data_IF_377763253305
#
_entry.id   IF_377763253305
#
_cell.length_a   1.000
_cell.length_b   1.000
_cell.length_c   1.000
_cell.angle_alpha   90.00
_cell.angle_beta   90.00
_cell.angle_gamma   90.00
#
_symmetry.space_group_name_H-M   'P 1'
#
loop_
_entity.id
_entity.type
_entity.pdbx_description
1 polymer ?
#
# COMPACT_ATOMS: atom_id res chain seq x y z
N UNK A 1 2.82 29.17 -5.61
CA UNK A 1 1.88 29.74 -4.97
C UNK A 1 1.66 28.76 -3.77
N UNK A 2 1.97 29.58 -2.35
CA UNK A 2 1.88 28.11 -1.36
C UNK A 2 0.46 28.27 -0.96
N UNK A 3 0.21 27.19 -1.12
CA UNK A 3 -1.57 27.02 -0.75
C UNK A 3 -1.79 26.63 0.94
N UNK A 4 -2.21 27.76 1.29
CA UNK A 4 -2.51 27.66 2.82
C UNK A 4 -3.66 26.80 2.87
N UNK A 5 -3.09 25.34 3.25
CA UNK A 5 -3.56 24.12 3.45
C UNK A 5 -4.41 24.11 4.94
N UNK A 6 -5.41 24.20 5.07
CA UNK A 6 -6.31 25.03 5.97
C UNK A 6 -6.41 23.25 7.23
N UNK A 7 -5.96 23.88 8.41
CA UNK A 7 -5.64 22.66 9.87
C UNK A 7 -6.51 21.58 9.27
N UNK A 8 -8.14 21.63 9.14
CA UNK A 8 -9.01 20.51 9.12
C UNK A 8 -8.84 19.72 7.90
N UNK A 9 -8.14 19.73 6.54
CA UNK A 9 -7.89 19.28 5.65
C UNK A 9 -6.42 18.04 6.12
N UNK A 10 -5.70 18.96 6.82
CA UNK A 10 -4.34 18.70 7.29
C UNK A 10 -4.44 17.55 8.43
N UNK A 11 -5.72 17.23 9.07
CA UNK A 11 -5.98 16.25 10.14
C UNK A 11 -6.58 14.74 9.48
N UNK A 12 -7.13 15.23 8.54
CA UNK A 12 -7.59 13.94 7.80
C UNK A 12 -7.07 13.15 6.79
N UNK A 13 -5.80 13.40 6.34
CA UNK A 13 -4.59 12.78 5.56
C UNK A 13 -3.83 12.42 6.61
N UNK A 14 -3.83 12.35 7.95
CA UNK A 14 -3.14 11.37 9.10
C UNK A 14 -3.30 9.96 8.94
N UNK A 15 -2.00 9.16 9.17
CA UNK A 15 -2.32 7.98 9.12
C UNK A 15 -3.32 7.64 10.59
N UNK A 16 -3.59 6.24 10.29
CA UNK A 16 -4.77 6.16 11.52
C UNK A 16 -4.19 5.97 12.88
N UNK A 17 -2.72 6.38 13.13
CA UNK A 17 -2.08 6.21 14.54
C UNK A 17 -2.22 7.78 15.12
N UNK A 18 -2.75 8.67 13.78
CA UNK A 18 -2.41 10.35 13.84
C UNK A 18 -1.45 10.87 14.15
N UNK A 19 -0.39 10.26 13.96
CA UNK A 19 1.61 10.31 14.19
C UNK A 19 2.46 10.73 12.87
N UNK A 20 1.63 10.90 11.83
CA UNK A 20 2.41 10.97 10.29
C UNK A 20 1.43 11.15 9.64
N UNK A 21 1.72 12.14 8.29
CA UNK A 21 0.75 12.32 6.86
C UNK A 21 1.01 10.85 6.12
N UNK A 22 -0.15 10.49 5.70
CA UNK A 22 -0.59 9.56 4.81
C UNK A 22 0.74 8.99 3.73
N UNK A 23 1.49 9.98 3.27
CA UNK A 23 2.57 9.65 2.33
C UNK A 23 3.64 9.04 3.13
N UNK A 24 4.29 10.18 4.04
CA UNK A 24 4.70 9.17 4.79
C UNK A 24 4.92 8.09 5.75
N UNK A 25 3.33 7.70 5.45
CA UNK A 25 2.86 6.56 6.55
C UNK A 25 3.25 5.33 5.20
N UNK A 26 2.98 5.57 4.02
CA UNK A 26 3.31 4.90 2.46
C UNK A 26 4.71 4.76 2.26
N UNK A 27 6.02 5.80 2.60
CA UNK A 27 7.04 5.91 2.31
C UNK A 27 7.41 4.70 3.33
N UNK A 28 6.72 4.47 4.63
CA UNK A 28 7.28 3.57 5.95
C UNK A 28 6.76 2.70 5.50
N UNK A 29 5.92 1.87 4.87
CA UNK A 29 5.17 0.78 4.39
C UNK A 29 6.08 0.03 2.99
N UNK A 30 6.39 1.16 2.69
CA UNK A 30 7.28 0.79 1.80
C UNK A 30 9.11 0.27 1.46
N UNK A 31 9.31 0.78 3.10
CA UNK A 31 10.67 0.83 3.16
C UNK A 31 10.53 -0.39 4.35
N UNK A 32 9.04 -0.94 4.69
CA UNK A 32 9.25 -2.49 5.58
C UNK A 32 8.86 -3.41 4.57
N UNK A 33 8.18 -3.13 2.80
CA UNK A 33 8.13 -3.75 1.76
C UNK A 33 9.24 -4.21 1.26
N UNK A 34 10.14 -3.57 1.44
CA UNK A 34 11.46 -3.94 0.95
C UNK A 34 12.56 -4.75 1.72
N UNK A 35 12.58 -3.96 3.34
CA UNK A 35 13.18 -4.85 3.97
C UNK A 35 12.81 -6.31 4.32
N UNK A 36 11.31 -6.75 4.06
CA UNK A 36 11.22 -8.08 3.85
C UNK A 36 11.24 -8.91 2.36
N UNK A 37 11.06 -8.03 1.95
CA UNK A 37 11.57 -8.72 0.09
C UNK A 37 13.02 -9.24 0.40
N UNK A 38 14.11 -8.52 0.65
CA UNK A 38 15.24 -9.00 0.90
C UNK A 38 15.29 -10.01 1.79
N UNK A 39 14.74 -9.85 3.14
CA UNK A 39 14.74 -10.62 3.85
C UNK A 39 14.65 -12.19 3.48
N UNK A 40 13.08 -12.29 2.61
CA UNK A 40 13.05 -13.49 2.34
C UNK A 40 13.74 -13.75 1.38
N UNK A 41 14.77 -13.13 0.57
CA UNK A 41 15.67 -13.56 -0.36
C UNK A 41 16.49 -14.36 0.16
N UNK A 42 17.10 -13.86 1.52
CA UNK A 42 17.95 -14.07 2.19
C UNK A 42 17.59 -15.70 2.53
N UNK A 43 16.74 -15.61 3.00
CA UNK A 43 15.90 -16.95 3.44
C UNK A 43 15.39 -18.03 2.56
N UNK A 44 15.58 -17.52 1.31
CA UNK A 44 14.30 -18.07 0.16
C UNK A 44 15.15 -18.73 -0.61
N UNK A 45 14.95 -20.16 -0.85
CA UNK A 45 15.25 -21.58 -1.73
C UNK A 45 16.28 -20.65 -2.75
N UNK A 46 16.49 -21.17 -3.80
CA UNK A 46 17.18 -20.82 -5.16
C UNK A 46 15.79 -20.28 -6.20
N UNK A 47 14.84 -21.29 -5.95
CA UNK A 47 13.25 -21.26 -6.99
C UNK A 47 13.05 -19.34 -6.50
N UNK A 48 13.25 -19.07 -5.90
CA UNK A 48 12.91 -17.19 -4.82
C UNK A 48 13.09 -16.30 -6.01
N UNK A 49 14.30 -16.97 -6.24
CA UNK A 49 14.95 -15.55 -7.13
C UNK A 49 14.03 -14.71 -8.75
N UNK A 50 13.08 -16.16 -9.46
CA UNK A 50 11.88 -15.21 -9.99
C UNK A 50 10.81 -14.80 -9.03
N UNK A 51 10.54 -14.49 -8.21
CA UNK A 51 9.68 -14.05 -7.07
C UNK A 51 10.15 -12.26 -7.03
N UNK A 52 11.63 -11.95 -6.84
CA UNK A 52 11.82 -11.36 -6.79
C UNK A 52 11.97 -10.29 -7.87
N UNK A 53 11.47 -10.34 -8.97
CA UNK A 53 10.93 -9.42 -9.76
C UNK A 53 9.55 -8.60 -9.42
N UNK A 54 8.68 -9.21 -8.84
CA UNK A 54 7.53 -8.84 -8.40
C UNK A 54 7.58 -7.50 -7.22
N UNK A 55 8.65 -8.01 -6.38
CA UNK A 55 8.58 -6.56 -5.49
C UNK A 55 9.41 -5.24 -6.05
N UNK A 56 10.74 -5.72 -6.95
CA UNK A 56 11.46 -4.88 -7.52
C UNK A 56 10.33 -4.01 -8.36
N UNK A 57 9.45 -4.27 -8.92
CA UNK A 57 8.51 -3.67 -10.21
C UNK A 57 7.58 -3.32 -8.94
N UNK A 58 6.41 -3.47 -7.99
CA UNK A 58 6.31 -3.22 -7.31
C UNK A 58 6.94 -2.16 -6.50
N UNK A 59 7.81 -1.92 -6.31
CA UNK A 59 8.57 -0.55 -5.47
C UNK A 59 8.85 -0.13 -6.32
N UNK A 60 9.11 -0.11 -7.62
CA UNK A 60 9.52 1.20 -8.37
C UNK A 60 8.70 1.99 -8.73
N UNK A 61 7.44 1.48 -8.96
CA UNK A 61 6.13 1.69 -9.28
C UNK A 61 5.49 2.58 -8.36
N UNK A 62 5.24 2.15 -6.96
CA UNK A 62 5.15 3.02 -5.61
C UNK A 62 6.03 3.94 -5.71
N UNK A 63 7.23 4.23 -5.73
CA UNK A 63 8.51 5.46 -5.47
C UNK A 63 8.15 6.42 -6.36
N UNK A 64 7.80 4.93 -8.31
CA UNK A 64 7.18 6.20 -8.93
C UNK A 64 6.10 7.34 -9.08
N UNK A 65 4.91 6.42 -8.31
CA UNK A 65 3.82 7.28 -7.99
C UNK A 65 3.93 8.08 -6.83
N UNK A 66 4.32 8.00 -5.74
CA UNK A 66 4.94 9.08 -4.53
C UNK A 66 5.39 9.86 -4.89
N UNK A 67 6.79 9.92 -5.94
CA UNK A 67 7.33 11.26 -6.79
C UNK A 67 6.27 12.01 -7.48
N UNK A 68 5.87 11.51 -8.55
CA UNK A 68 5.06 11.90 -9.43
C UNK A 68 3.75 12.64 -8.64
N UNK A 69 3.12 11.92 -7.80
CA UNK A 69 2.03 12.09 -7.33
C UNK A 69 0.67 11.75 -7.86
N UNK A 70 0.58 10.67 -8.73
CA UNK A 70 -0.12 9.91 -9.46
C UNK A 70 -0.70 8.84 -8.68
N UNK A 71 -2.02 8.82 -8.14
CA UNK A 71 -2.86 7.65 -7.28
C UNK A 71 -2.26 6.55 -8.47
N UNK A 72 -2.53 6.64 -9.71
CA UNK A 72 -2.93 5.20 -10.74
C UNK A 72 -1.62 4.46 -10.36
N UNK A 73 -0.10 4.97 -9.96
CA UNK A 73 0.86 3.73 -9.72
C UNK A 73 1.49 3.26 -8.41
N UNK A 74 0.04 4.05 -7.32
CA UNK A 74 0.04 3.09 -5.94
C UNK A 74 -0.97 1.91 -6.02
N UNK A 75 -1.97 1.63 -6.93
CA UNK A 75 -2.40 0.38 -7.00
C UNK A 75 -2.27 -0.86 -6.95
N UNK A 76 -0.91 -1.16 -8.14
CA UNK A 76 0.23 -2.18 -8.02
C UNK A 76 0.29 -3.13 -6.67
N UNK A 77 0.83 -1.91 -5.79
CA UNK A 77 1.05 -1.63 -4.25
C UNK A 77 0.30 -2.11 -3.30
N UNK A 78 -1.11 -1.32 -3.33
CA UNK A 78 -2.20 -2.06 -2.31
C UNK A 78 -2.76 -3.09 -3.31
N UNK A 79 -2.53 -3.54 -4.45
CA UNK A 79 -3.35 -4.91 -4.31
C UNK A 79 -2.42 -6.26 -4.03
N UNK A 80 -0.83 -6.03 -4.65
CA UNK A 80 0.23 -6.91 -3.54
C UNK A 80 -0.43 -7.25 -2.13
N UNK A 81 -0.35 -5.81 -1.39
CA UNK A 81 -0.71 -5.89 -0.42
C UNK A 81 -1.80 -6.37 0.30
N UNK A 82 -2.80 -6.36 -0.24
CA UNK A 82 -3.83 -6.87 0.24
C UNK A 82 -3.60 -8.53 -0.33
N UNK A 83 -3.17 -9.09 -1.52
CA UNK A 83 -3.36 -10.47 -1.81
C UNK A 83 -2.27 -10.81 -0.81
N UNK A 84 -1.28 -10.48 -0.23
CA UNK A 84 -0.24 -11.00 0.89
C UNK A 84 -1.42 -10.80 2.20
N UNK A 85 -2.32 -10.03 2.26
CA UNK A 85 -2.84 -10.22 3.80
C UNK A 85 -3.95 -11.55 3.61
N UNK A 86 -4.33 -11.86 2.37
CA UNK A 86 -5.45 -13.18 1.99
C UNK A 86 -4.59 -14.28 2.24
N UNK A 87 -3.62 -14.39 1.60
CA UNK A 87 -2.30 -15.67 1.73
C UNK A 87 -1.86 -15.77 3.07
N UNK A 88 -1.45 -14.78 3.88
CA UNK A 88 -1.50 -14.95 5.11
C UNK A 88 -2.52 -15.41 5.94
N UNK A 89 -3.65 -15.14 6.04
CA UNK A 89 -5.39 -15.59 6.59
C UNK A 89 -4.87 -17.36 6.15
N UNK A 90 -4.92 -17.65 4.86
CA UNK A 90 -5.18 -18.63 3.79
C UNK A 90 -4.09 -19.48 4.98
N UNK A 91 -3.02 -19.04 4.90
CA UNK A 91 -1.52 -20.06 5.63
C UNK A 91 -2.40 -20.10 6.88
N UNK A 92 -2.71 -19.34 7.80
CA UNK A 92 -2.82 -19.52 9.20
C UNK A 92 -4.11 -20.67 9.14
N UNK A 93 -5.06 -20.64 8.37
CA UNK A 93 -6.38 -21.74 8.60
C UNK A 93 -5.71 -23.08 8.13
N UNK A 94 -5.09 -23.23 6.96
CA UNK A 94 -4.32 -24.41 6.90
C UNK A 94 -3.35 -24.69 7.70
N UNK A 95 -2.50 -24.34 8.15
CA UNK A 95 -1.57 -24.51 9.51
C UNK A 95 -2.43 -25.25 10.34
N UNK A 96 -3.54 -24.23 11.15
CA UNK A 96 -4.08 -24.41 12.34
C UNK A 96 -5.16 -25.80 11.70
N UNK A 97 -5.69 -25.81 10.83
CA UNK A 97 -6.65 -27.05 10.05
C UNK A 97 -5.68 -28.27 10.35
N UNK A 98 -4.60 -28.27 9.37
CA UNK A 98 -4.16 -29.20 9.67
C UNK A 98 -3.70 -30.28 10.68
N UNK A 99 -2.68 -28.95 11.62
CA UNK A 99 -2.57 -29.43 12.77
C UNK A 99 -3.68 -29.80 13.86
N UNK A 100 -4.61 -29.76 13.55
CA UNK A 100 -5.99 -29.95 14.24
C UNK A 100 -6.44 -31.53 14.31
N UNK A 101 -6.84 -31.94 12.74
CA UNK A 101 -6.61 -32.82 12.30
C UNK A 101 -5.67 -34.20 12.22
N UNK A 102 -4.71 -33.30 11.89
CA UNK A 102 -3.46 -34.37 11.28
C UNK A 102 -2.45 -34.02 12.45
N UNK A 103 -1.95 -34.11 13.15
CA UNK A 103 -1.29 -33.22 14.22
C UNK A 103 0.49 -34.18 14.21
N UNK A 104 0.61 -35.37 14.17
CA UNK A 104 1.36 -36.37 13.85
C UNK A 104 2.36 -36.50 12.59
N UNK A 105 1.23 -35.92 11.39
CA UNK A 105 1.72 -35.58 10.10
C UNK A 105 2.36 -34.20 10.26
N UNK A 106 2.05 -33.49 10.71
CA UNK A 106 2.20 -32.03 10.91
C UNK A 106 3.81 -32.02 11.77
N UNK A 107 3.79 -32.34 12.83
CA UNK A 107 4.97 -32.95 13.73
C UNK A 107 6.24 -33.38 12.57
N UNK A 108 5.99 -34.45 11.83
CA UNK A 108 6.89 -34.76 10.81
C UNK A 108 7.53 -33.94 9.60
N UNK A 109 6.39 -33.21 9.20
CA UNK A 109 6.89 -32.22 7.89
C UNK A 109 7.81 -30.97 8.75
N UNK A 110 7.39 -30.45 9.73
CA UNK A 110 8.03 -29.56 10.86
C UNK A 110 9.65 -30.51 10.86
N UNK A 111 9.48 -31.52 12.05
CA UNK A 111 11.11 -32.16 11.97
C UNK A 111 11.67 -32.50 10.25
N UNK A 112 11.19 -32.46 8.99
CA UNK A 112 11.81 -32.44 7.55
C UNK A 112 12.61 -31.28 7.84
N UNK A 113 11.10 -29.96 7.55
CA UNK A 113 11.89 -28.47 7.31
C UNK A 113 12.56 -28.03 8.13
N UNK A 114 13.13 -27.99 9.85
CA UNK A 114 14.05 -27.96 10.41
C UNK A 114 15.18 -28.61 10.09
N UNK A 115 15.04 -29.52 9.44
CA UNK A 115 16.49 -30.73 9.42
C UNK A 115 16.80 -31.47 10.57
N UNK A 116 15.72 -31.68 11.47
CA UNK A 116 15.77 -32.39 12.33
C UNK A 116 15.95 -34.35 12.25
N UNK A 117 16.67 -34.81 13.20
CA UNK A 117 17.19 -36.25 12.88
C UNK A 117 16.01 -36.84 13.74
N UNK A 118 14.38 -36.87 13.14
CA UNK A 118 13.25 -37.88 14.04
C UNK A 118 12.15 -36.58 14.13
N UNK A 119 10.78 -37.03 14.35
CA UNK A 119 9.98 -36.17 15.18
C UNK A 119 10.58 -35.30 15.89
N UNK A 120 10.23 -34.21 15.89
CA UNK A 120 10.09 -32.89 17.23
C UNK A 120 9.68 -33.51 18.53
N UNK A 121 9.59 -32.91 19.49
CA UNK A 121 9.12 -33.59 20.27
C UNK A 121 7.79 -32.52 20.77
N UNK A 122 6.58 -33.22 21.21
CA UNK A 122 5.21 -32.36 20.85
C UNK A 122 5.22 -31.18 21.65
N UNK A 123 6.05 -31.07 22.52
CA UNK A 123 5.89 -29.47 23.09
C UNK A 123 6.66 -28.59 22.02
N UNK A 124 7.97 -28.98 21.61
CA UNK A 124 8.65 -28.01 20.14
C UNK A 124 7.62 -28.02 19.08
N UNK A 125 7.09 -29.14 18.82
CA UNK A 125 5.85 -29.45 17.81
C UNK A 125 4.58 -28.20 18.03
N UNK A 126 4.11 -28.09 19.28
CA UNK A 126 3.27 -26.84 19.63
C UNK A 126 3.50 -25.63 19.34
N UNK A 127 4.95 -25.66 19.90
CA UNK A 127 5.42 -24.38 20.11
C UNK A 127 5.65 -23.31 18.52
N UNK A 128 6.40 -24.82 17.52
CA UNK A 128 5.90 -23.90 16.16
C UNK A 128 4.81 -23.86 15.64
N UNK A 129 3.91 -24.69 16.07
CA UNK A 129 2.50 -24.14 15.49
C UNK A 129 1.93 -23.23 15.74
N UNK A 130 2.07 -23.05 17.14
CA UNK A 130 1.39 -21.84 17.89
C UNK A 130 2.10 -20.43 17.42
N UNK A 131 3.45 -20.78 17.00
CA UNK A 131 3.85 -19.65 17.13
C UNK A 131 3.69 -19.39 15.24
N UNK A 132 4.21 -19.81 14.91
CA UNK A 132 3.60 -19.54 13.24
C UNK A 132 2.11 -19.29 13.00
N UNK A 133 1.37 -19.39 13.92
CA UNK A 133 -0.07 -19.22 13.80
C UNK A 133 -0.18 -18.01 13.66
N UNK A 134 0.39 -17.40 15.18
CA UNK A 134 -0.11 -16.53 15.78
C UNK A 134 0.93 -15.11 14.81
N UNK A 135 2.51 -16.04 14.46
CA UNK A 135 2.89 -14.26 13.24
C UNK A 135 2.12 -14.19 12.23
N UNK A 136 1.48 -15.00 11.63
CA UNK A 136 0.23 -15.19 10.28
C UNK A 136 -0.29 -14.02 11.20
N UNK A 137 -1.13 -14.13 11.73
CA UNK A 137 -2.39 -13.18 12.45
C UNK A 137 -1.48 -12.48 13.17
N UNK A 138 -0.75 -11.69 13.41
CA UNK A 138 0.15 -10.80 13.60
C UNK A 138 0.45 -10.05 12.10
N UNK A 139 0.89 -10.99 11.53
CA UNK A 139 1.54 -10.23 9.72
C UNK A 139 0.03 -9.47 9.53
N UNK A 140 -1.11 -10.48 9.18
CA UNK A 140 -2.24 -10.23 8.91
C UNK A 140 -2.75 -8.62 9.20
N UNK A 141 -2.55 -8.53 10.73
CA UNK A 141 -3.18 -7.28 11.30
C UNK A 141 -1.89 -5.93 10.59
N UNK A 142 -0.76 -6.60 10.48
CA UNK A 142 -0.20 -5.43 10.22
C UNK A 142 -0.25 -4.73 8.36
N UNK A 143 -0.83 -5.68 7.50
CA UNK A 143 -1.04 -6.27 6.23
C UNK A 143 -2.37 -5.27 6.00
N UNK A 144 -3.51 -5.30 6.60
CA UNK A 144 -4.41 -4.61 7.04
C UNK A 144 -3.97 -3.14 7.28
N UNK A 145 -3.63 -2.77 8.59
CA UNK A 145 -2.85 -1.32 8.64
C UNK A 145 -1.89 -1.15 7.75
N UNK A 146 -1.83 -1.50 6.95
CA UNK A 146 -0.58 -1.14 5.68
C UNK A 146 -1.26 -0.62 4.57
N UNK A 147 -2.70 -1.86 4.43
CA UNK A 147 -3.21 -1.34 2.98
C UNK A 147 -4.22 -0.29 3.54
N UNK A 148 -4.76 0.00 4.93
CA UNK A 148 -5.35 1.52 5.17
C UNK A 148 -4.62 2.92 4.80
N UNK A 149 -3.73 2.80 5.45
CA UNK A 149 -2.51 3.90 5.03
C UNK A 149 -2.04 4.07 3.69
N UNK A 150 -2.03 3.09 2.83
CA UNK A 150 -1.77 3.12 1.08
C UNK A 150 -2.78 3.52 0.61
N UNK A 151 -3.81 2.75 1.09
CA UNK A 151 -5.62 3.72 0.15
C UNK A 151 -6.03 4.89 0.34
N UNK A 152 -5.88 5.12 2.12
CA UNK A 152 -6.10 6.91 2.63
C UNK A 152 -4.48 7.80 1.57
N UNK A 153 -3.42 7.02 1.16
CA UNK A 153 -2.83 7.86 0.32
C UNK A 153 -3.15 7.93 -0.87
N UNK A 154 -3.75 6.86 -1.34
CA UNK A 154 -4.48 7.30 -2.82
C UNK A 154 -5.70 8.17 -2.63
N UNK A 155 -6.40 7.45 -2.03
CA UNK A 155 -7.59 8.96 -1.57
C UNK A 155 -7.34 10.13 -1.53
N UNK A 156 -6.35 10.20 -0.43
CA UNK A 156 -5.39 11.94 -0.88
C UNK A 156 -4.96 12.44 -2.17
N UNK A 157 -4.30 11.35 -2.98
CA UNK A 157 -3.74 12.10 -4.34
C UNK A 157 -4.91 11.93 -5.30
N UNK A 158 -5.90 11.08 -5.27
CA UNK A 158 -7.34 11.91 -6.09
C UNK A 158 -7.83 12.78 -5.93
N UNK A 159 -7.93 13.50 -4.26
CA UNK A 159 -8.11 14.24 -4.20
C UNK A 159 -7.35 15.49 -4.77
N UNK A 160 -6.14 15.38 -4.52
CA UNK A 160 -5.40 16.66 -5.13
C UNK A 160 -5.61 16.69 -5.98
N UNK A 161 -5.80 15.73 -7.20
CA UNK A 161 -5.87 15.29 -8.64
C UNK A 161 -7.05 16.46 -9.20
N UNK A 162 -8.35 16.14 -8.43
CA UNK A 162 -9.47 16.67 -8.63
C UNK A 162 -9.76 18.23 -8.50
N UNK A 163 -8.66 18.93 -7.35
CA UNK A 163 -8.83 19.88 -7.06
C UNK A 163 -7.90 20.11 -8.01
N UNK A 164 -6.78 19.80 -8.37
CA UNK A 164 -5.76 20.91 -9.61
C UNK A 164 -6.88 21.25 -10.53
N UNK A 165 -7.77 20.04 -11.03
CA UNK A 165 -8.45 19.87 -12.21
C UNK A 165 -9.46 21.27 -12.20
N UNK A 166 -10.39 21.31 -10.94
CA UNK A 166 -11.40 22.12 -11.00
C UNK A 166 -10.77 23.54 -10.56
N UNK A 167 -9.23 24.07 -10.14
CA UNK A 167 -8.45 25.13 -10.14
C UNK A 167 -7.92 25.30 -11.79
N UNK A 168 -7.66 24.47 -12.52
CA UNK A 168 -7.53 24.88 -14.07
C UNK A 168 -9.18 25.27 -14.50
N UNK A 169 -9.86 24.06 -14.38
CA UNK A 169 -11.38 24.53 -14.80
C UNK A 169 -11.58 25.96 -14.48
N UNK A 170 -11.92 26.35 -13.07
CA UNK A 170 -12.07 27.88 -13.08
C UNK A 170 -10.75 29.35 -13.88
N UNK A 171 -10.06 28.55 -13.72
CA UNK A 171 -8.94 29.56 -14.45
C UNK A 171 -8.87 30.28 -16.02
N UNK A 172 -9.53 29.50 -16.88
CA UNK A 172 -10.13 29.31 -17.78
C UNK A 172 -11.33 29.79 -18.42
N UNK A 173 -12.24 29.93 -17.25
CA UNK A 173 -13.68 31.08 -17.52
C UNK A 173 -12.93 32.63 -17.42
N UNK A 174 -12.51 32.90 -16.25
CA UNK A 174 -12.00 34.05 -16.07
C UNK A 174 -11.05 34.43 -17.20
N UNK A 175 -10.44 34.09 -18.27
CA UNK A 175 -9.78 34.19 -19.48
C UNK A 175 -10.57 34.28 -20.86
N UNK A 176 -11.28 33.61 -20.65
CA UNK A 176 -12.84 33.53 -21.93
C UNK A 176 -13.57 34.61 -21.50
N UNK A 177 -13.87 35.09 -20.73
CA UNK A 177 -14.96 36.08 -20.19
C UNK A 177 -14.17 37.35 -20.32
N UNK A 178 -12.74 37.35 -20.20
CA UNK A 178 -12.15 38.37 -20.42
C UNK A 178 -11.57 39.42 -21.74
N UNK A 179 -11.77 38.15 -22.53
CA UNK A 179 -11.55 38.51 -24.04
C UNK A 179 -13.29 38.84 -24.58
N UNK A 180 -14.19 37.99 -24.01
CA UNK A 180 -15.71 38.13 -24.84
C UNK A 180 -16.34 39.53 -24.38
N UNK A 181 -15.78 40.55 -22.84
CA UNK A 181 -16.17 41.48 -22.51
C UNK A 181 -15.09 42.10 -23.38
N UNK A 182 -13.97 42.28 -23.72
CA UNK A 182 -13.27 43.18 -24.64
C UNK A 182 -13.67 43.06 -26.01
N UNK A 183 -14.22 42.36 -26.84
CA UNK A 183 -14.81 42.01 -27.63
C UNK A 183 -16.21 42.73 -27.78
N UNK A 184 -17.02 42.64 -26.84
CA UNK A 184 -18.08 43.29 -26.54
C UNK A 184 -18.10 44.84 -27.04
N UNK A 185 -16.79 45.19 -25.99
CA UNK A 185 -16.33 46.73 -25.64
C UNK A 185 -16.27 47.02 -26.96
N UNK A 186 -15.64 46.75 -27.60
CA UNK A 186 -14.97 46.97 -29.03
C UNK A 186 -15.88 46.98 -30.01
N UNK A 187 -16.54 46.21 -30.35
CA UNK A 187 -18.18 46.52 -30.94
C UNK A 187 -18.61 47.87 -30.76
N UNK A 188 -19.16 47.32 -29.15
CA UNK A 188 -20.19 49.33 -29.15
C UNK A 188 -19.45 50.59 -29.16
N UNK A 189 -17.74 50.39 -29.66
CA UNK A 189 -17.35 51.75 -29.34
C UNK A 189 -17.04 52.15 -30.97
N UNK A 190 -17.42 51.17 -32.52
CA UNK A 190 -16.91 50.90 -33.33
C UNK A 190 -18.75 51.68 -33.93
N UNK A 191 -20.02 51.32 -33.44
CA UNK A 191 -20.97 51.19 -34.10
C UNK A 191 -21.66 52.74 -33.24
N UNK A 192 -20.94 53.89 -32.22
CA UNK A 192 -20.86 54.75 -31.94
C UNK A 192 -20.31 56.16 -32.43
N UNK A 193 -19.82 55.79 -33.11
CA UNK A 193 -19.07 57.22 -34.29
C UNK A 193 -19.05 56.86 -35.45
#
# INVERSE_FOLDING_TARGET
>A
MPTTITPDVQARYRCFCGLCHVVTGTQLCLIWYGMFSIFSMMFGMKSTLTWVIVPIIVTSLAIYGLITRKHKYLYPFLIITVVQQFVGILMAVIISTFSFFSFDTMRQIIGHSLDIEGPPSKETAIFVICGTVIACFLLTIIHFWHSLIIYRCLDYYEHEYHRLEDCMSKSVPTHCQLTDNLEHGIQQQKYSA
#
